data_IF_844201236314
#
_entry.id   IF_844201236314
#
_cell.length_a   1.000
_cell.length_b   1.000
_cell.length_c   1.000
_cell.angle_alpha   90.00
_cell.angle_beta   90.00
_cell.angle_gamma   90.00
#
_symmetry.space_group_name_H-M   'P 1'
#
loop_
_entity.id
_entity.type
_entity.pdbx_description
1 polymer ?
#
# COMPACT_ATOMS: atom_id res chain seq x y z
N UNK A 1 0.19 -13.39 -30.00
CA UNK A 1 0.24 -14.61 -28.53
C UNK A 1 0.79 -14.27 -27.46
N UNK A 2 0.13 -13.84 -26.44
CA UNK A 2 0.97 -13.00 -25.36
C UNK A 2 2.20 -14.38 -24.85
N UNK A 3 3.21 -13.95 -24.16
CA UNK A 3 4.39 -15.04 -23.69
C UNK A 3 3.48 -15.61 -21.91
N UNK A 4 3.84 -17.07 -21.84
CA UNK A 4 3.58 -17.37 -20.96
C UNK A 4 3.61 -16.27 -19.29
N UNK A 5 4.36 -15.86 -19.51
CA UNK A 5 5.21 -14.38 -18.15
C UNK A 5 4.08 -13.44 -18.33
N UNK A 6 4.04 -13.06 -19.43
CA UNK A 6 2.60 -11.89 -19.28
C UNK A 6 1.44 -12.03 -19.31
N UNK A 7 0.79 -13.41 -19.82
CA UNK A 7 -0.83 -13.54 -18.88
C UNK A 7 -0.34 -14.07 -17.84
N UNK A 8 0.73 -14.26 -17.39
CA UNK A 8 0.68 -14.40 -15.47
C UNK A 8 0.58 -13.37 -14.87
N UNK A 9 1.74 -11.84 -15.50
CA UNK A 9 1.29 -10.73 -14.99
C UNK A 9 -0.20 -10.26 -15.12
N UNK A 10 -0.54 -10.27 -15.87
CA UNK A 10 -1.88 -9.83 -16.10
C UNK A 10 -2.69 -10.26 -15.11
N UNK A 11 -2.83 -11.56 -14.65
CA UNK A 11 -3.75 -12.36 -13.65
C UNK A 11 -3.85 -11.86 -12.46
N UNK A 12 -2.37 -11.35 -12.41
CA UNK A 12 -1.51 -10.97 -10.97
C UNK A 12 -2.07 -9.67 -10.47
N UNK A 13 -2.30 -9.03 -11.90
CA UNK A 13 -2.88 -7.55 -12.19
C UNK A 13 -4.20 -7.31 -11.49
N UNK A 14 -4.81 -8.36 -12.34
CA UNK A 14 -6.51 -8.53 -12.24
C UNK A 14 -6.88 -8.93 -10.60
N UNK A 15 -5.87 -9.81 -10.26
CA UNK A 15 -5.95 -10.40 -9.05
C UNK A 15 -5.87 -8.92 -7.84
N UNK A 16 -5.01 -8.15 -8.02
CA UNK A 16 -4.29 -7.00 -6.88
C UNK A 16 -5.76 -6.06 -6.60
N UNK A 17 -6.25 -5.87 -8.56
CA UNK A 17 -7.22 -4.49 -8.51
C UNK A 17 -8.45 -5.16 -7.77
N UNK A 18 -8.93 -6.55 -7.92
CA UNK A 18 -10.17 -7.01 -7.37
C UNK A 18 -9.85 -6.76 -6.00
N UNK A 19 -8.48 -7.37 -5.09
CA UNK A 19 -8.63 -7.15 -4.02
C UNK A 19 -8.73 -6.31 -3.21
N UNK A 20 -8.16 -4.89 -4.26
CA UNK A 20 -8.11 -3.38 -3.51
C UNK A 20 -9.19 -3.02 -3.74
N UNK A 21 -10.36 -3.57 -4.53
CA UNK A 21 -11.87 -3.10 -4.91
C UNK A 21 -12.51 -3.58 -3.68
N UNK A 22 -11.83 -5.05 -3.22
CA UNK A 22 -12.56 -5.50 -1.79
C UNK A 22 -12.66 -4.77 -0.64
N UNK A 23 -11.61 -4.21 -0.19
CA UNK A 23 -10.97 -3.72 0.40
C UNK A 23 -11.84 -2.21 0.65
N UNK A 24 -11.57 -1.39 -0.46
CA UNK A 24 -11.87 0.04 -0.33
C UNK A 24 -14.17 -0.12 -0.68
N UNK A 25 -14.23 -1.05 -0.77
CA UNK A 25 -15.43 -1.73 -0.70
C UNK A 25 -16.18 -2.14 0.50
N UNK A 26 -15.36 -2.59 1.74
CA UNK A 26 -15.66 -3.11 3.29
C UNK A 26 -15.34 -1.96 3.48
N UNK A 27 -14.03 -0.93 3.15
CA UNK A 27 -14.04 0.13 3.72
C UNK A 27 -15.37 0.75 3.81
N UNK A 28 -15.75 1.08 2.58
CA UNK A 28 -16.97 2.46 2.62
C UNK A 28 -17.88 1.59 3.02
N UNK A 29 -18.35 0.48 2.52
CA UNK A 29 -19.14 -0.18 3.76
C UNK A 29 -19.45 0.15 5.23
N UNK A 30 -18.25 0.02 5.39
CA UNK A 30 -17.73 0.28 7.30
C UNK A 30 -18.36 1.46 7.64
N UNK A 31 -17.92 2.83 6.90
CA UNK A 31 -17.92 3.92 7.12
C UNK A 31 -20.01 4.37 7.50
N UNK A 32 -19.90 3.70 5.79
CA UNK A 32 -21.76 3.92 5.74
C UNK A 32 -22.53 3.56 6.79
N UNK A 33 -21.99 2.43 7.77
CA UNK A 33 -22.82 1.81 8.98
C UNK A 33 -22.64 1.69 9.80
N UNK A 34 -21.67 2.59 10.38
CA UNK A 34 -21.41 2.94 11.60
C UNK A 34 -20.57 2.17 12.11
N UNK A 35 -20.17 1.22 11.53
CA UNK A 35 -18.73 -0.06 11.83
C UNK A 35 -17.49 0.84 12.17
N UNK A 36 -17.22 1.51 10.78
CA UNK A 36 -15.76 2.17 10.70
C UNK A 36 -15.68 3.42 11.76
N UNK A 37 -15.88 3.59 12.76
CA UNK A 37 -15.72 5.48 13.33
C UNK A 37 -14.72 6.04 12.66
N UNK A 38 -15.04 7.63 12.31
CA UNK A 38 -14.14 8.41 11.70
C UNK A 38 -12.83 8.92 12.39
N UNK A 39 -12.14 9.05 11.82
CA UNK A 39 -10.46 9.29 13.03
C UNK A 39 -11.53 11.23 13.71
N UNK A 40 -11.92 11.90 12.96
CA UNK A 40 -12.43 13.36 13.65
C UNK A 40 -13.50 13.04 14.66
N UNK A 41 -14.18 11.96 14.93
CA UNK A 41 -14.75 11.44 16.01
C UNK A 41 -14.16 10.13 17.35
N UNK A 42 -12.87 9.87 16.75
CA UNK A 42 -12.11 8.75 17.59
C UNK A 42 -12.14 8.78 19.00
N UNK A 43 -13.24 8.28 19.63
CA UNK A 43 -12.44 8.28 21.39
C UNK A 43 -12.06 7.09 21.92
N UNK A 44 -11.54 6.99 23.13
CA UNK A 44 -11.33 5.71 23.34
C UNK A 44 -12.14 4.53 23.49
N UNK A 45 -13.59 4.81 23.61
CA UNK A 45 -14.39 3.76 23.52
C UNK A 45 -14.64 3.50 22.18
N UNK A 46 -14.43 4.22 20.93
CA UNK A 46 -14.46 3.71 19.77
C UNK A 46 -13.38 3.01 19.12
N UNK A 47 -12.10 3.34 20.06
CA UNK A 47 -10.75 3.06 19.57
C UNK A 47 -10.68 1.77 18.79
N UNK A 48 -11.26 0.52 19.93
CA UNK A 48 -10.82 -0.71 19.62
C UNK A 48 -11.82 -1.21 18.34
N UNK A 49 -12.82 -0.83 18.64
CA UNK A 49 -14.04 -0.86 17.06
C UNK A 49 -13.09 -0.35 15.92
N UNK A 50 -12.54 0.90 16.36
CA UNK A 50 -11.62 0.99 14.88
C UNK A 50 -10.72 0.21 14.28
N UNK A 51 -9.89 0.42 15.07
CA UNK A 51 -8.57 -1.11 15.09
C UNK A 51 -9.04 -2.48 14.37
N UNK A 52 -10.46 -3.05 15.36
CA UNK A 52 -10.84 -4.56 14.67
C UNK A 52 -11.41 -4.17 13.23
N UNK A 53 -11.39 -2.68 12.73
CA UNK A 53 -11.75 -3.01 11.32
C UNK A 53 -10.83 -2.59 10.65
N UNK A 54 -9.54 -1.81 11.13
CA UNK A 54 -8.35 -1.59 10.02
C UNK A 54 -7.33 -2.73 9.42
N UNK A 55 -7.64 -3.28 11.17
CA UNK A 55 -7.14 -4.97 10.51
C UNK A 55 -7.87 -5.79 9.79
N UNK A 56 -9.24 -5.73 9.71
CA UNK A 56 -9.84 -6.44 8.75
C UNK A 56 -9.95 -6.48 7.55
N UNK A 57 -9.30 -4.78 7.40
CA UNK A 57 -9.31 -4.49 5.71
C UNK A 57 -7.91 -4.72 5.56
N UNK A 58 -6.83 -4.28 6.18
CA UNK A 58 -5.48 -4.62 6.21
C UNK A 58 -5.46 -6.23 5.99
N UNK A 59 -6.09 -7.03 6.61
CA UNK A 59 -5.60 -8.11 6.15
C UNK A 59 -6.30 -8.78 4.53
N UNK A 60 -7.10 -8.25 4.20
CA UNK A 60 -8.32 -8.36 3.38
C UNK A 60 -7.18 -8.56 1.81
N UNK A 61 -6.61 -7.43 2.35
CA UNK A 61 -4.94 -7.24 1.22
C UNK A 61 -4.08 -8.38 1.69
N UNK A 62 -3.35 -8.15 3.09
CA UNK A 62 -2.19 -8.71 3.39
C UNK A 62 -2.71 -10.41 3.14
N UNK A 63 -3.26 -11.09 3.66
CA UNK A 63 -3.29 -12.36 3.17
C UNK A 63 -3.36 -12.92 1.95
N UNK A 64 -3.93 -12.72 0.85
CA UNK A 64 -3.75 -12.87 -0.55
C UNK A 64 -2.78 -12.52 -0.87
N UNK A 65 -1.80 -11.52 -0.54
CA UNK A 65 -0.18 -11.11 -0.60
C UNK A 65 0.32 -11.89 0.21
N UNK A 66 0.52 -12.47 1.18
CA UNK A 66 1.23 -13.67 1.81
C UNK A 66 1.05 -15.04 1.51
N UNK A 67 -0.02 -15.18 0.53
CA UNK A 67 -0.52 -16.91 0.36
C UNK A 67 0.16 -16.83 -1.26
N UNK A 68 0.58 -15.88 -1.90
CA UNK A 68 1.08 -15.51 -3.55
C UNK A 68 2.62 -15.46 -3.10
N UNK A 69 3.13 -14.68 -2.22
CA UNK A 69 4.74 -14.79 -2.59
C UNK A 69 4.89 -16.16 -1.59
N UNK A 70 4.17 -16.57 -0.62
CA UNK A 70 5.13 -17.98 -0.06
C UNK A 70 4.94 -19.09 -1.09
N UNK A 71 4.18 -19.14 -2.18
CA UNK A 71 3.74 -19.93 -2.91
C UNK A 71 5.26 -19.60 -4.38
N UNK A 72 5.84 -18.48 -4.44
CA UNK A 72 6.98 -18.28 -5.14
C UNK A 72 8.36 -17.15 -4.47
N UNK A 73 8.51 -17.86 -3.24
CA UNK A 73 9.58 -16.64 -2.19
C UNK A 73 10.42 -15.93 -3.18
N UNK A 74 11.03 -16.86 -4.16
CA UNK A 74 11.81 -16.34 -5.04
C UNK A 74 11.79 -15.02 -6.04
N UNK A 75 10.66 -14.66 -6.30
CA UNK A 75 10.23 -13.55 -6.86
C UNK A 75 9.44 -12.73 -6.24
N UNK A 76 9.71 -12.67 -4.78
CA UNK A 76 9.05 -12.11 -3.77
C UNK A 76 10.30 -11.01 -2.95
N UNK A 77 9.44 -9.52 -2.55
CA UNK A 77 10.29 -8.80 -1.82
C UNK A 77 9.60 -9.02 -0.43
N UNK A 78 10.06 -9.08 1.22
CA UNK A 78 9.21 -9.16 2.34
C UNK A 78 9.77 -8.23 3.20
N UNK A 79 9.51 -7.89 4.66
CA UNK A 79 10.26 -7.61 5.26
C UNK A 79 10.59 -8.04 5.94
N UNK A 80 11.91 -7.67 6.49
CA UNK A 80 12.90 -8.13 7.17
C UNK A 80 12.98 -7.42 8.66
N UNK A 81 12.88 -8.57 9.57
CA UNK A 81 12.76 -8.86 11.21
C UNK A 81 14.09 -8.11 11.24
N UNK A 82 15.04 -7.16 11.12
CA UNK A 82 16.09 -6.69 11.40
C UNK A 82 15.82 -5.18 12.31
N UNK A 83 17.14 -4.44 12.94
CA UNK A 83 17.80 -3.62 13.34
C UNK A 83 16.93 -2.60 13.04
N UNK A 84 17.02 -2.08 11.72
CA UNK A 84 16.75 -1.43 10.58
C UNK A 84 14.89 -0.81 10.34
N UNK A 85 14.76 -2.66 10.45
CA UNK A 85 12.60 -2.47 11.23
C UNK A 85 12.28 -1.71 12.06
N UNK A 86 13.24 -2.06 13.53
CA UNK A 86 12.79 -1.88 14.36
C UNK A 86 13.02 -0.31 14.84
N UNK A 87 14.83 0.53 14.23
CA UNK A 87 14.74 1.91 13.85
C UNK A 87 14.09 2.64 13.45
N UNK A 88 13.41 2.08 12.18
CA UNK A 88 12.17 2.44 11.11
C UNK A 88 11.12 3.15 11.53
N UNK A 89 10.67 2.11 12.68
CA UNK A 89 9.47 1.85 13.53
C UNK A 89 9.31 3.28 14.38
N UNK A 90 10.59 3.07 14.87
CA UNK A 90 10.65 4.02 16.47
C UNK A 90 11.03 5.51 15.53
N UNK A 91 11.90 5.96 14.41
CA UNK A 91 11.58 7.22 13.36
C UNK A 91 10.84 7.50 13.17
N UNK A 92 9.45 6.72 12.31
CA UNK A 92 8.00 6.54 12.13
C UNK A 92 7.14 7.27 13.57
N UNK A 93 7.34 6.99 14.26
CA UNK A 93 6.71 7.15 15.83
C UNK A 93 7.10 8.35 16.40
N UNK A 94 8.51 8.43 16.61
CA UNK A 94 8.99 9.64 16.82
C UNK A 94 8.26 11.34 16.30
N UNK A 95 8.24 11.40 14.95
CA UNK A 95 8.01 11.64 13.61
C UNK A 95 6.66 12.15 14.01
N UNK A 96 5.51 11.04 14.01
CA UNK A 96 4.27 11.10 14.28
C UNK A 96 4.27 11.84 15.63
N UNK A 97 4.80 11.26 17.08
CA UNK A 97 4.66 12.02 18.40
C UNK A 97 5.04 13.39 18.41
N UNK A 98 5.65 13.63 17.70
CA UNK A 98 6.40 15.19 17.38
C UNK A 98 4.84 16.56 16.23
N UNK A 99 4.43 15.41 15.56
CA UNK A 99 3.59 16.11 15.01
C UNK A 99 2.38 16.21 15.82
N UNK A 100 1.58 15.07 16.49
CA UNK A 100 0.73 15.31 17.27
C UNK A 100 0.85 16.25 18.59
N UNK A 101 2.20 16.38 19.07
CA UNK A 101 2.63 17.29 20.54
C UNK A 101 2.17 18.82 20.05
N UNK A 102 2.77 19.06 18.75
CA UNK A 102 2.35 20.25 18.23
C UNK A 102 0.88 21.18 17.55
N UNK A 103 -0.37 19.68 17.50
CA UNK A 103 -1.18 20.03 17.23
C UNK A 103 -2.13 19.96 17.90
N UNK A 104 -2.21 19.51 19.43
CA UNK A 104 -2.81 19.38 20.73
C UNK A 104 -3.67 17.69 20.19
N UNK A 105 -2.44 16.82 20.76
CA UNK A 105 -3.03 15.37 20.46
C UNK A 105 -4.28 14.96 21.07
N UNK A 106 -5.25 14.31 20.51
CA UNK A 106 -6.50 13.57 20.77
C UNK A 106 -5.83 12.27 20.34
N UNK A 107 -6.57 11.36 20.95
CA UNK A 107 -6.74 10.00 20.93
C UNK A 107 -6.36 9.40 19.16
N UNK A 108 -7.60 9.99 18.38
CA UNK A 108 -7.13 10.04 16.98
C UNK A 108 -5.57 9.93 15.99
N UNK A 109 -5.18 11.00 16.86
CA UNK A 109 -3.56 11.71 16.20
C UNK A 109 -2.32 10.55 17.02
N UNK A 110 -2.47 9.75 18.11
CA UNK A 110 -1.60 9.04 18.29
C UNK A 110 -1.98 7.86 17.27
N UNK A 111 -3.49 7.38 17.15
CA UNK A 111 -3.81 5.96 16.53
C UNK A 111 -3.36 6.34 14.90
N UNK A 112 -3.65 6.93 14.47
CA UNK A 112 -3.48 7.43 13.15
C UNK A 112 -2.10 7.37 12.49
N UNK A 113 -1.09 7.22 13.47
CA UNK A 113 0.53 6.77 12.58
C UNK A 113 0.40 5.03 12.87
N UNK A 114 0.01 4.57 14.02
CA UNK A 114 -0.12 3.04 14.09
C UNK A 114 -1.18 2.34 12.97
N UNK A 115 -2.10 3.41 12.31
CA UNK A 115 -2.72 2.97 11.71
C UNK A 115 -2.18 3.40 9.76
N UNK A 116 -1.81 4.32 9.55
CA UNK A 116 -0.74 4.39 8.90
C UNK A 116 -0.19 3.16 8.43
N UNK A 117 1.33 3.21 9.32
CA UNK A 117 2.20 2.15 9.17
C UNK A 117 1.54 0.74 8.78
N UNK A 118 0.63 0.40 10.23
CA UNK A 118 0.67 -1.53 9.94
C UNK A 118 -0.98 -1.71 9.05
N UNK A 119 -1.68 -0.81 9.04
CA UNK A 119 -2.99 -1.08 8.60
C UNK A 119 -3.33 -0.83 6.84
N UNK A 120 -2.32 0.23 6.03
CA UNK A 120 -2.06 1.35 5.00
C UNK A 120 -0.91 0.69 4.09
N UNK A 121 0.45 1.23 4.60
CA UNK A 121 1.73 1.27 4.22
C UNK A 121 2.20 -0.39 4.16
N UNK A 122 2.35 -0.84 5.17
CA UNK A 122 2.47 -2.21 5.25
C UNK A 122 1.88 -3.44 4.22
N UNK A 123 0.43 -3.40 4.36
CA UNK A 123 -0.45 -4.51 3.33
C UNK A 123 -0.16 -3.75 2.42
N UNK A 124 0.06 -2.53 1.89
CA UNK A 124 0.05 -1.95 0.19
C UNK A 124 1.57 -2.31 -0.16
N UNK A 125 2.50 -2.08 0.49
CA UNK A 125 4.02 -2.26 -0.04
C UNK A 125 4.38 -4.04 -0.01
N UNK A 126 3.60 -4.42 0.54
CA UNK A 126 3.41 -6.20 0.64
C UNK A 126 3.06 -6.45 -0.98
N UNK A 127 1.54 -5.71 -0.76
CA UNK A 127 1.00 -6.69 -2.40
C UNK A 127 1.82 -5.92 -3.46
N UNK A 128 2.42 -4.62 -3.33
CA UNK A 128 2.88 -4.24 -5.05
C UNK A 128 4.27 -4.21 -4.99
N UNK A 129 5.32 -3.78 -4.13
CA UNK A 129 6.61 -3.86 -3.66
C UNK A 129 6.94 -5.34 -3.75
N UNK A 130 6.19 -6.11 -2.83
CA UNK A 130 6.75 -7.53 -2.28
C UNK A 130 6.40 -8.19 -3.24
N UNK A 131 5.16 -8.20 -4.11
CA UNK A 131 4.14 -9.12 -5.03
C UNK A 131 4.26 -8.69 -6.70
N UNK A 132 4.07 -7.74 -6.90
CA UNK A 132 3.47 -7.18 -7.88
C UNK A 132 4.39 -6.73 -8.84
N UNK A 133 5.75 -6.11 -8.31
CA UNK A 133 7.28 -5.22 -9.03
C UNK A 133 7.51 -6.36 -9.44
N UNK A 134 8.27 -7.69 -8.36
CA UNK A 134 9.10 -8.47 -9.03
C UNK A 134 8.84 -9.47 -10.02
N UNK A 135 7.10 -9.67 -10.16
CA UNK A 135 6.67 -10.52 -10.96
C UNK A 135 6.91 -9.54 -12.50
N UNK A 136 6.38 -8.35 -12.64
CA UNK A 136 5.90 -7.91 -13.75
C UNK A 136 7.52 -7.40 -13.77
N UNK A 137 8.97 -6.78 -13.41
CA UNK A 137 10.01 -6.75 -13.89
C UNK A 137 10.44 -8.27 -14.45
N UNK A 138 9.97 -9.03 -13.65
CA UNK A 138 10.70 -10.53 -14.34
C UNK A 138 9.98 -10.88 -15.86
N UNK A 139 8.84 -10.15 -15.89
CA UNK A 139 8.22 -10.53 -17.23
C UNK A 139 8.34 -9.57 -18.25
N UNK A 140 8.98 -8.38 -17.88
CA UNK A 140 9.77 -7.18 -19.13
C UNK A 140 10.94 -8.15 -19.34
N UNK A 141 11.97 -8.43 -18.31
CA UNK A 141 13.03 -9.05 -18.31
C UNK A 141 13.16 -10.16 -19.65
N UNK A 142 12.17 -10.66 -19.48
CA UNK A 142 12.10 -12.12 -20.00
C UNK A 142 11.45 -11.92 -21.33
N UNK A 143 10.68 -10.50 -21.50
CA UNK A 143 10.16 -9.83 -22.86
C UNK A 143 11.52 -8.85 -23.39
N UNK A 144 12.45 -8.82 -22.92
CA UNK A 144 13.74 -8.27 -23.53
C UNK A 144 13.65 -6.93 -23.39
N UNK A 145 13.04 -6.09 -22.35
CA UNK A 145 12.84 -4.78 -21.97
C UNK A 145 13.88 -4.56 -21.62
N UNK A 146 14.68 -3.07 -22.41
CA UNK A 146 15.53 -2.40 -22.24
C UNK A 146 15.91 -1.84 -20.53
N UNK A 147 14.63 -1.15 -20.03
CA UNK A 147 14.67 -0.80 -18.30
C UNK A 147 13.63 -1.16 -17.99
N UNK A 148 13.70 -2.99 -17.58
CA UNK A 148 11.92 -3.55 -17.41
C UNK A 148 12.29 -2.92 -15.74
N UNK A 149 13.06 -2.39 -14.74
CA UNK A 149 13.53 -1.65 -13.49
C UNK A 149 12.01 -0.87 -13.39
N UNK A 150 12.76 0.57 -14.24
CA UNK A 150 11.69 1.40 -14.27
C UNK A 150 10.47 1.01 -14.72
N UNK A 151 10.61 0.33 -15.59
CA UNK A 151 9.48 0.27 -16.25
C UNK A 151 8.44 -0.58 -15.10
N UNK A 152 8.89 -1.96 -14.51
CA UNK A 152 7.86 -2.85 -13.98
C UNK A 152 7.56 -1.84 -12.53
N UNK A 153 8.60 -0.52 -12.10
CA UNK A 153 8.17 0.75 -11.11
C UNK A 153 6.92 1.87 -11.45
N UNK A 154 7.46 2.04 -12.49
CA UNK A 154 5.91 3.04 -13.10
C UNK A 154 4.65 2.20 -13.36
N UNK A 155 4.71 0.80 -13.83
CA UNK A 155 3.77 0.33 -14.35
C UNK A 155 2.61 0.01 -12.89
N UNK A 156 3.52 -0.54 -11.62
CA UNK A 156 3.29 -1.21 -10.43
C UNK A 156 2.65 -0.25 -9.85
N UNK A 157 3.27 1.49 -9.81
CA UNK A 157 3.14 2.52 -8.96
C UNK A 157 1.54 2.94 -9.98
N UNK A 158 1.22 3.01 -11.07
CA UNK A 158 0.32 3.10 -11.90
C UNK A 158 -1.38 2.05 -11.82
N UNK A 159 -0.84 0.99 -11.22
CA UNK A 159 -2.09 0.05 -10.88
C UNK A 159 -1.86 0.50 -9.24
N UNK A 160 -1.37 0.56 -8.51
CA UNK A 160 -1.24 1.32 -7.25
C UNK A 160 -2.37 2.64 -7.31
N UNK A 161 -1.73 3.67 -8.37
CA UNK A 161 -2.90 4.48 -8.15
C UNK A 161 -4.41 4.52 -9.07
N UNK A 162 -4.15 3.01 -9.95
CA UNK A 162 -5.80 2.82 -10.23
C UNK A 162 -6.28 2.67 -9.16
N UNK A 163 -6.12 1.72 -8.24
CA UNK A 163 -6.67 1.43 -6.85
C UNK A 163 -7.28 2.47 -6.18
N UNK A 164 -6.33 3.43 -5.54
CA UNK A 164 -6.33 4.28 -5.07
C UNK A 164 -7.59 5.59 -5.72
N UNK A 165 -8.14 5.71 -6.93
CA UNK A 165 -8.84 6.15 -7.67
C UNK A 165 -10.60 5.12 -8.06
N UNK A 166 -9.81 4.05 -7.50
CA UNK A 166 -11.70 3.33 -7.07
C UNK A 166 -12.06 4.13 -5.84
N UNK A 167 -11.45 4.57 -4.81
CA UNK A 167 -12.01 4.50 -3.37
C UNK A 167 -12.29 6.14 -3.76
N UNK A 168 -11.67 7.17 -4.73
CA UNK A 168 -12.39 8.26 -5.00
C UNK A 168 -13.87 8.44 -5.57
N UNK A 169 -13.52 7.43 -6.82
CA UNK A 169 -14.52 7.66 -7.35
C UNK A 169 -15.98 6.96 -6.57
N UNK A 170 -15.82 5.82 -5.46
CA UNK A 170 -16.93 5.29 -4.46
C UNK A 170 -17.10 6.61 -3.60
N UNK A 171 -16.59 7.60 -3.23
CA UNK A 171 -16.31 8.99 -2.47
C UNK A 171 -17.37 10.18 -3.13
N UNK A 172 -16.84 10.18 -4.31
CA UNK A 172 -17.74 10.94 -5.34
C UNK A 172 -17.00 11.00 -6.42
N UNK A 173 -17.76 11.59 -7.93
CA UNK A 173 -17.13 11.52 -9.42
C UNK A 173 -16.15 12.72 -9.57
N UNK A 174 -14.80 12.31 -9.04
CA UNK A 174 -14.15 13.43 -9.04
C UNK A 174 -13.97 13.81 -10.77
N UNK A 175 -13.17 14.78 -11.31
CA UNK A 175 -12.84 15.51 -12.39
C UNK A 175 -11.91 14.08 -13.20
N UNK A 176 -11.99 13.42 -14.52
CA UNK A 176 -11.19 12.79 -14.81
C UNK A 176 -9.70 12.88 -15.05
N UNK A 177 -9.24 14.42 -14.86
CA UNK A 177 -7.96 15.05 -14.98
C UNK A 177 -7.39 14.93 -13.56
N UNK A 178 -8.07 14.72 -12.27
CA UNK A 178 -7.64 14.59 -10.88
C UNK A 178 -7.37 12.94 -10.82
N UNK A 179 -8.35 12.29 -11.67
CA UNK A 179 -7.60 10.50 -11.42
C UNK A 179 -6.50 10.39 -12.52
N UNK A 180 -6.53 11.49 -13.85
CA UNK A 180 -5.31 10.73 -14.16
C UNK A 180 -3.89 11.48 -13.48
N UNK A 181 -4.34 12.48 -13.13
CA UNK A 181 -2.81 13.29 -12.10
C UNK A 181 -2.27 12.62 -10.84
N UNK A 182 -3.72 11.71 -9.91
CA UNK A 182 -3.73 10.91 -9.19
C UNK A 182 -2.76 9.16 -9.38
N UNK A 183 -3.17 8.78 -11.03
CA UNK A 183 -2.43 8.18 -11.80
C UNK A 183 -0.63 8.14 -12.18
N UNK A 184 -0.78 9.32 -12.36
CA UNK A 184 0.57 9.74 -12.45
C UNK A 184 1.23 9.78 -11.61
N UNK A 185 0.83 10.63 -10.08
CA UNK A 185 1.82 10.59 -8.91
C UNK A 185 1.96 9.48 -8.81
N UNK A 186 1.07 8.55 -8.58
CA UNK A 186 1.32 7.12 -8.19
C UNK A 186 2.16 6.01 -8.98
N UNK A 187 1.93 6.23 -10.16
CA UNK A 187 3.51 5.82 -11.20
C UNK A 187 4.34 6.24 -10.67
N UNK A 188 5.09 7.88 -10.50
CA UNK A 188 6.38 8.40 -10.18
C UNK A 188 6.41 7.73 -8.52
N UNK A 189 5.87 7.88 -7.59
CA UNK A 189 5.95 7.43 -6.07
C UNK A 189 6.28 6.29 -6.30
N UNK A 190 5.48 5.39 -7.28
CA UNK A 190 5.99 3.78 -7.28
C UNK A 190 7.20 3.33 -7.28
N UNK A 191 7.82 3.85 -8.64
CA UNK A 191 9.11 3.74 -9.31
C UNK A 191 9.93 4.29 -8.34
N UNK A 192 9.57 5.45 -7.47
CA UNK A 192 11.05 5.62 -6.48
C UNK A 192 11.34 4.68 -5.72
N UNK A 193 9.66 4.67 -4.95
CA UNK A 193 9.53 2.90 -3.97
C UNK A 193 10.05 1.49 -4.72
N UNK A 194 9.80 1.16 -5.72
CA UNK A 194 10.61 0.22 -5.95
C UNK A 194 11.91 0.23 -6.38
N UNK A 195 12.03 1.24 -7.02
CA UNK A 195 14.03 1.41 -6.66
C UNK A 195 14.47 1.54 -5.08
N UNK A 196 14.36 1.70 -4.02
CA UNK A 196 14.08 1.78 -3.07
C UNK A 196 14.52 0.22 -2.57
N UNK A 197 13.44 -0.47 -2.64
CA UNK A 197 13.37 -1.75 -2.11
C UNK A 197 14.03 -2.90 -3.20
N UNK A 198 14.51 -2.57 -4.39
CA UNK A 198 15.16 -3.22 -5.45
C UNK A 198 16.58 -3.07 -4.72
N UNK A 199 17.24 -1.98 -4.45
CA UNK A 199 18.26 -1.41 -3.80
C UNK A 199 18.39 -2.10 -2.34
N UNK A 200 18.10 -2.31 -1.46
CA UNK A 200 17.84 -2.54 -0.15
C UNK A 200 17.71 -4.21 -0.06
N UNK A 201 16.78 -4.72 -1.24
CA UNK A 201 16.58 -6.06 -1.31
C UNK A 201 15.25 -6.71 0.15
N UNK A 202 14.71 -5.26 0.44
CA UNK A 202 13.73 -5.65 1.90
C UNK A 202 12.38 -4.50 1.19
N UNK A 203 11.43 -4.71 1.83
CA UNK A 203 10.30 -3.71 2.12
C UNK A 203 10.42 -2.52 3.21
N UNK A 204 11.30 -2.79 4.22
CA UNK A 204 11.68 -1.78 5.53
C UNK A 204 11.23 0.23 4.86
N UNK A 205 12.54 0.19 4.18
CA UNK A 205 12.20 1.66 3.98
C UNK A 205 11.17 1.90 2.63
N UNK A 206 10.66 1.15 2.55
CA UNK A 206 9.82 1.07 1.36
C UNK A 206 8.05 1.66 2.37
N UNK A 207 7.99 0.91 3.08
CA UNK A 207 7.03 1.22 4.23
C UNK A 207 6.91 2.06 5.44
N UNK A 208 8.31 1.97 5.21
CA UNK A 208 7.97 3.76 6.30
C UNK A 208 8.25 4.99 5.43
N UNK A 209 8.85 4.61 4.06
CA UNK A 209 8.77 6.06 3.44
C UNK A 209 7.37 6.53 2.92
N UNK A 210 6.40 5.55 2.64
CA UNK A 210 4.90 5.58 2.47
C UNK A 210 4.43 5.69 3.53
N UNK A 211 4.54 5.22 4.68
CA UNK A 211 3.82 5.85 5.82
C UNK A 211 3.89 6.97 6.40
N UNK A 212 5.28 7.50 5.70
CA UNK A 212 5.94 8.73 6.29
C UNK A 212 4.80 10.20 5.16
N UNK A 213 4.53 9.97 3.73
CA UNK A 213 3.77 10.01 2.72
C UNK A 213 2.83 10.33 2.99
N UNK A 214 1.70 9.10 3.33
CA UNK A 214 0.65 9.31 3.85
C UNK A 214 0.22 10.53 5.17
N UNK A 215 1.41 10.76 6.02
CA UNK A 215 1.57 11.23 7.14
C UNK A 215 1.44 13.07 6.68
N UNK A 216 1.88 13.22 5.43
CA UNK A 216 1.86 14.62 5.20
C UNK A 216 1.05 15.40 4.58
#
# INVERSE_FOLDING_TARGET
MQSEPMKKMVNISFLIMSVCLAESTLVFFGMQNGLCPSFDGLTLSSLFQRAAFDLLAGLVVAIPALLLIRRNPKQSFMLNANRELVVSIAIYGLISLVLAAKLGAGIAQLYKPVYLFFFVALPEELLFRGLLFPRMKAALDASRMEFPVAMAGLLSGAIWGLCHSVSKILIGAPPIIAIASSIAGYAIAGCILCFLTEKRGDLNLAVTAHAILDSL
#
